data_IF_539652682235
#
_entry.id   IF_539652682235
#
_cell.length_a   1.000
_cell.length_b   1.000
_cell.length_c   1.000
_cell.angle_alpha   90.00
_cell.angle_beta   90.00
_cell.angle_gamma   90.00
#
_symmetry.space_group_name_H-M   'P 1'
#
loop_
_entity.id
_entity.type
_entity.pdbx_description
1 polymer ?
#
# COMPACT_ATOMS: atom_id res chain seq x y z
N UNK A 1 8.93 -18.15 -0.77
CA UNK A 1 9.85 -17.21 -0.23
C UNK A 1 8.90 -15.89 -0.89
N UNK A 2 8.85 -15.31 0.04
CA UNK A 2 7.92 -13.90 0.63
C UNK A 2 9.11 -12.63 0.53
N UNK A 3 9.66 -11.95 -0.22
CA UNK A 3 10.25 -10.77 -0.49
C UNK A 3 10.16 -9.23 -0.40
N UNK A 4 10.16 -8.52 0.88
CA UNK A 4 9.97 -7.51 1.14
C UNK A 4 11.28 -6.42 0.84
N UNK A 5 11.19 -6.07 -0.85
CA UNK A 5 11.82 -5.13 -1.29
C UNK A 5 12.03 -3.95 -0.17
N UNK A 6 13.17 -3.31 0.59
CA UNK A 6 13.53 -1.78 1.21
C UNK A 6 14.34 -1.45 0.84
N UNK A 7 14.78 0.01 0.15
CA UNK A 7 15.88 0.61 -0.44
C UNK A 7 16.88 1.32 0.38
N UNK A 8 16.61 1.41 1.93
CA UNK A 8 17.63 1.72 2.63
C UNK A 8 17.20 0.90 4.47
N UNK A 9 18.54 1.65 4.96
CA UNK A 9 18.09 0.57 6.68
C UNK A 9 18.52 -0.54 6.56
N UNK A 10 19.23 -0.67 7.30
CA UNK A 10 20.07 -0.48 7.88
C UNK A 10 21.58 0.30 7.38
N UNK A 11 21.82 -0.17 5.90
CA UNK A 11 22.66 0.86 5.01
C UNK A 11 22.19 1.55 4.31
N UNK A 12 22.82 2.73 3.89
CA UNK A 12 22.22 3.52 2.83
C UNK A 12 21.08 3.16 1.60
N UNK A 13 21.95 2.28 1.14
CA UNK A 13 21.14 1.47 -0.17
C UNK A 13 21.28 -0.07 -0.93
N UNK A 14 20.26 -0.27 -0.42
CA UNK A 14 19.88 -1.70 -0.16
C UNK A 14 20.23 -2.38 -2.04
N UNK A 15 20.07 -3.68 -2.20
CA UNK A 15 20.57 -3.80 -3.50
C UNK A 15 18.80 -4.15 -3.71
N UNK A 16 17.81 -5.12 -3.36
CA UNK A 16 16.55 -5.45 -3.61
C UNK A 16 15.73 -4.06 -3.03
N UNK A 17 16.27 -2.76 -3.35
CA UNK A 17 15.04 -1.63 -3.10
C UNK A 17 13.71 -1.17 -3.73
N UNK A 18 13.63 -2.26 -4.45
CA UNK A 18 12.14 -1.70 -4.96
C UNK A 18 11.94 -2.97 -5.76
N UNK A 19 10.44 -3.54 -5.95
CA UNK A 19 9.67 -4.06 -6.20
C UNK A 19 10.03 -5.20 -7.98
N UNK A 20 10.49 -3.92 -8.84
CA UNK A 20 11.29 -4.60 -10.02
C UNK A 20 12.33 -5.77 -9.60
N UNK A 21 13.06 -4.82 -8.66
CA UNK A 21 14.52 -5.52 -8.37
C UNK A 21 14.42 -6.62 -7.52
N UNK A 22 13.34 -7.18 -6.62
CA UNK A 22 13.10 -8.15 -5.89
C UNK A 22 12.67 -9.32 -6.77
N UNK A 23 11.73 -9.08 -7.71
CA UNK A 23 11.11 -9.38 -8.71
C UNK A 23 11.93 -10.51 -9.66
N UNK A 24 13.20 -9.26 -10.08
CA UNK A 24 14.12 -9.58 -11.57
C UNK A 24 15.29 -10.53 -10.53
N UNK A 25 15.39 -10.77 -9.03
CA UNK A 25 16.50 -11.33 -8.60
C UNK A 25 15.53 -12.71 -8.25
N UNK A 26 14.35 -12.70 -8.44
CA UNK A 26 13.23 -13.59 -8.01
C UNK A 26 13.24 -14.60 -9.36
N UNK A 27 13.72 -14.30 -10.57
CA UNK A 27 12.61 -14.41 -11.76
C UNK A 27 14.49 -15.39 -12.25
N UNK A 28 15.64 -15.25 -11.11
CA UNK A 28 16.71 -16.09 -11.43
C UNK A 28 17.18 -17.52 -10.51
N UNK A 29 16.13 -17.31 -9.75
CA UNK A 29 15.97 -18.57 -8.74
C UNK A 29 15.68 -19.91 -9.03
N UNK A 30 16.03 -21.09 -8.35
CA UNK A 30 15.83 -21.91 -9.12
C UNK A 30 14.38 -22.47 -9.51
N UNK A 31 13.55 -21.95 -8.82
CA UNK A 31 11.94 -22.25 -8.96
C UNK A 31 11.31 -20.58 -8.72
N UNK A 32 11.26 -19.81 -10.07
CA UNK A 32 10.67 -18.32 -9.54
C UNK A 32 9.26 -18.67 -8.97
N UNK A 33 8.38 -19.80 -9.30
CA UNK A 33 7.12 -19.77 -8.82
C UNK A 33 7.09 -19.81 -7.65
N UNK A 34 7.91 -20.15 -6.59
CA UNK A 34 7.81 -19.86 -5.10
C UNK A 34 8.64 -18.65 -4.63
N UNK A 35 8.45 -17.43 -5.09
CA UNK A 35 8.66 -16.56 -5.02
C UNK A 35 8.14 -15.25 -5.63
N UNK A 36 7.49 -14.80 -4.19
CA UNK A 36 6.27 -13.33 -4.39
C UNK A 36 7.18 -12.16 -3.44
N UNK A 37 6.06 -11.23 -3.43
CA UNK A 37 6.53 -10.21 -2.78
C UNK A 37 5.97 -9.55 -1.64
N UNK A 38 6.20 -8.97 -0.73
CA UNK A 38 5.17 -8.21 0.33
C UNK A 38 5.60 -6.81 0.04
N UNK A 39 4.65 -5.97 -0.34
CA UNK A 39 4.84 -4.83 -0.47
C UNK A 39 5.03 -4.17 0.83
N UNK A 40 5.64 -2.97 1.11
CA UNK A 40 5.30 -2.24 2.21
C UNK A 40 5.16 -0.64 2.07
N UNK A 41 4.15 0.08 2.06
CA UNK A 41 3.52 1.10 2.28
C UNK A 41 4.91 2.09 2.26
N UNK A 42 5.56 2.08 3.37
CA UNK A 42 6.89 2.95 3.93
C UNK A 42 8.08 2.84 2.85
N UNK A 43 8.21 1.62 2.83
CA UNK A 43 9.21 1.37 1.87
C UNK A 43 8.92 1.33 0.47
N UNK A 44 7.99 1.64 -0.23
CA UNK A 44 7.65 2.18 -1.37
C UNK A 44 7.88 3.99 -1.50
N UNK A 45 7.30 4.01 -0.37
CA UNK A 45 7.48 5.84 -0.41
C UNK A 45 9.32 6.52 -0.55
N UNK A 46 10.03 5.64 0.78
CA UNK A 46 11.38 5.74 0.90
C UNK A 46 11.91 5.50 -0.79
N UNK A 47 11.36 4.69 -0.90
CA UNK A 47 11.60 4.35 -2.75
C UNK A 47 11.75 5.64 -3.62
N UNK A 48 10.58 6.62 -3.23
CA UNK A 48 10.40 7.43 -3.86
C UNK A 48 9.67 7.54 -4.76
N UNK A 49 8.62 6.08 -4.93
CA UNK A 49 7.50 5.73 -5.46
C UNK A 49 6.16 5.45 -4.44
N UNK A 50 4.88 4.80 -5.38
CA UNK A 50 3.64 5.06 -5.07
C UNK A 50 3.26 3.44 -4.80
N UNK A 51 3.21 3.19 -3.32
CA UNK A 51 3.06 2.00 -3.27
C UNK A 51 1.45 1.46 -3.88
N UNK A 52 0.66 1.92 -3.84
CA UNK A 52 -0.67 1.77 -4.75
C UNK A 52 -0.01 1.16 -6.58
N UNK A 53 1.18 1.73 -7.16
CA UNK A 53 1.74 1.35 -8.19
C UNK A 53 2.24 0.31 -7.77
N UNK A 54 3.03 -0.04 -7.13
CA UNK A 54 4.26 -0.87 -6.70
C UNK A 54 3.07 -2.46 -6.28
N UNK A 55 1.85 -2.35 -5.61
CA UNK A 55 1.35 -3.15 -5.40
C UNK A 55 0.57 -3.71 -6.77
N UNK A 56 -0.10 -2.33 -7.65
CA UNK A 56 -0.57 -2.76 -8.99
C UNK A 56 0.61 -3.46 -10.10
N UNK A 57 1.80 -3.48 -9.74
CA UNK A 57 2.63 -3.91 -10.68
C UNK A 57 2.96 -5.07 -10.33
N UNK A 58 2.87 -5.98 -8.78
CA UNK A 58 2.85 -7.09 -8.26
C UNK A 58 1.86 -7.89 -8.79
N UNK A 59 0.78 -7.43 -8.66
CA UNK A 59 -0.61 -8.26 -9.16
C UNK A 59 -0.29 -8.18 -10.36
N UNK A 60 -0.23 -7.17 -11.69
CA UNK A 60 0.05 -7.92 -12.82
C UNK A 60 0.64 -9.02 -13.26
N UNK A 61 1.68 -9.32 -12.25
CA UNK A 61 2.61 -10.34 -12.46
C UNK A 61 2.17 -11.41 -11.72
N UNK A 62 1.24 -11.24 -10.85
CA UNK A 62 0.63 -12.26 -10.33
C UNK A 62 1.96 -12.99 -8.61
N UNK A 63 2.31 -11.68 -8.51
CA UNK A 63 3.80 -11.92 -7.35
C UNK A 63 3.51 -11.22 -6.36
N UNK A 64 2.10 -10.30 -6.07
CA UNK A 64 2.00 -10.17 -4.92
C UNK A 64 0.62 -11.08 -3.99
N UNK A 65 1.78 -11.26 -2.93
CA UNK A 65 1.38 -12.22 -1.89
C UNK A 65 1.09 -11.49 -0.81
N UNK A 66 2.01 -10.27 -0.34
CA UNK A 66 1.44 -9.72 1.22
C UNK A 66 1.61 -8.49 0.89
N UNK A 67 0.84 -7.77 1.58
CA UNK A 67 1.30 -6.50 2.42
C UNK A 67 1.40 -5.63 3.47
N UNK A 68 2.27 -5.21 3.66
CA UNK A 68 2.29 -4.40 5.14
C UNK A 68 1.88 -2.49 4.80
N UNK A 69 1.11 -2.29 5.44
CA UNK A 69 0.01 -0.97 5.46
C UNK A 69 0.75 -0.49 6.33
N UNK A 70 1.51 0.49 6.35
CA UNK A 70 2.10 1.77 7.56
C UNK A 70 2.03 3.38 6.15
N UNK A 71 2.38 4.20 6.80
CA UNK A 71 2.90 5.66 6.60
C UNK A 71 3.76 6.45 6.50
N UNK A 72 4.10 6.75 5.98
CA UNK A 72 5.71 7.39 5.84
C UNK A 72 5.56 9.11 5.21
N UNK A 73 6.37 10.13 5.50
CA UNK A 73 6.28 11.26 5.18
C UNK A 73 7.49 11.54 4.64
N UNK A 74 9.23 10.76 4.49
CA UNK A 74 9.56 11.55 3.45
C UNK A 74 10.46 10.14 3.01
N UNK A 75 11.92 10.46 2.71
CA UNK A 75 12.70 9.31 1.90
C UNK A 75 13.82 8.53 3.00
N UNK A 76 13.70 9.16 4.27
CA UNK A 76 14.52 8.81 5.41
C UNK A 76 13.89 8.57 6.64
N UNK A 77 14.52 7.49 7.12
CA UNK A 77 14.36 6.71 8.15
C UNK A 77 12.71 6.18 8.26
N UNK A 78 12.85 5.42 8.13
CA UNK A 78 11.87 4.12 8.60
C UNK A 78 10.89 4.45 9.49
N UNK A 79 9.80 5.00 9.28
CA UNK A 79 8.69 5.38 10.41
C UNK A 79 7.30 4.95 10.81
N UNK A 80 7.54 3.77 10.00
CA UNK A 80 5.95 2.93 10.45
C UNK A 80 5.04 3.93 11.07
N UNK A 81 4.73 4.79 10.80
CA UNK A 81 3.33 5.44 10.80
C UNK A 81 2.22 4.60 10.75
N UNK A 82 1.23 4.36 11.71
CA UNK A 82 -0.15 4.28 11.31
C UNK A 82 -0.56 4.70 10.33
N UNK A 83 -1.37 3.40 9.57
CA UNK A 83 -1.92 3.45 8.14
C UNK A 83 -2.88 4.76 7.87
N UNK A 84 -2.25 5.73 6.67
CA UNK A 84 -3.02 6.25 6.24
C UNK A 84 -3.05 8.15 7.31
N UNK A 85 -2.11 8.32 7.58
CA UNK A 85 -2.20 9.29 8.32
C UNK A 85 -1.27 10.55 8.36
N UNK A 86 -0.21 10.33 6.89
CA UNK A 86 0.08 11.22 6.68
C UNK A 86 -0.61 11.73 5.07
N UNK A 87 -0.65 10.77 4.59
CA UNK A 87 -1.28 10.50 3.03
C UNK A 87 -2.47 9.73 3.22
N UNK A 88 -3.66 10.45 3.49
CA UNK A 88 -5.26 9.60 3.35
C UNK A 88 -5.18 9.26 1.79
N UNK A 89 -4.90 10.46 0.74
CA UNK A 89 -5.38 9.93 -0.44
C UNK A 89 -4.06 8.89 -1.28
N UNK A 90 -3.07 8.51 -0.79
CA UNK A 90 -2.04 7.59 -1.26
C UNK A 90 -2.87 6.21 -0.30
N UNK A 91 -3.25 6.42 0.69
CA UNK A 91 -3.92 4.73 1.38
C UNK A 91 -5.21 4.45 0.78
N UNK A 92 -5.93 5.63 0.36
CA UNK A 92 -7.34 5.30 -0.37
C UNK A 92 -6.82 4.63 -1.56
N UNK A 93 -5.84 4.97 -2.44
CA UNK A 93 -5.15 4.14 -3.97
C UNK A 93 -5.07 2.63 -3.34
N UNK A 94 -4.30 2.47 -2.02
CA UNK A 94 -3.74 1.35 -1.65
C UNK A 94 -5.04 0.47 -1.78
N UNK A 95 -5.97 0.73 -0.87
CA UNK A 95 -7.34 -0.56 -0.55
C UNK A 95 -8.03 -0.78 -1.69
N UNK A 96 -7.67 0.56 -2.67
CA UNK A 96 -8.53 0.70 -3.95
C UNK A 96 -8.23 -0.48 -4.83
N UNK A 97 -6.95 0.07 -5.09
CA UNK A 97 -6.11 -1.54 -5.95
C UNK A 97 -6.00 -3.34 -5.67
N UNK A 98 -5.80 -3.28 -3.86
CA UNK A 98 -6.45 -4.51 -3.87
C UNK A 98 -7.82 -4.79 -3.86
N UNK A 99 -8.76 -3.92 -3.29
CA UNK A 99 -10.18 -4.09 -3.76
C UNK A 99 -10.37 -4.88 -5.16
N UNK A 100 -10.01 -4.12 -5.96
CA UNK A 100 -10.18 -3.98 -7.38
C UNK A 100 -9.90 -5.34 -7.85
N UNK A 101 -8.83 -5.89 -7.06
CA UNK A 101 -7.79 -7.09 -7.86
C UNK A 101 -8.51 -8.33 -6.83
N UNK A 102 -9.45 -8.05 -6.16
CA UNK A 102 -10.08 -9.32 -4.96
C UNK A 102 -8.74 -9.68 -3.90
N UNK A 103 -7.76 -9.00 -3.98
CA UNK A 103 -7.03 -9.36 -3.28
C UNK A 103 -7.11 -10.23 -1.68
N UNK A 104 -6.58 -11.50 -1.41
CA UNK A 104 -6.96 -12.06 -0.24
C UNK A 104 -8.04 -13.18 -0.78
N UNK A 105 -8.90 -13.28 -1.98
CA UNK A 105 -9.87 -14.28 -2.20
C UNK A 105 -9.54 -14.87 -3.83
N UNK A 106 -7.97 -14.59 -4.12
CA UNK A 106 -7.38 -15.41 -5.12
C UNK A 106 -6.96 -16.80 -5.37
N UNK A 107 -7.35 -17.09 -4.07
CA UNK A 107 -7.00 -18.60 -3.49
C UNK A 107 -5.46 -18.90 -3.70
N UNK A 108 -4.82 -17.98 -3.42
CA UNK A 108 -3.32 -17.76 -2.91
C UNK A 108 -2.86 -17.59 -1.61
N UNK A 109 -1.91 -17.76 -1.06
CA UNK A 109 -1.52 -17.41 0.19
C UNK A 109 -1.20 -15.84 0.72
N UNK A 110 -2.33 -14.90 0.42
CA UNK A 110 -1.95 -13.66 0.68
C UNK A 110 -2.77 -13.11 1.87
N UNK A 111 -1.85 -12.17 2.44
CA UNK A 111 -1.88 -11.38 3.53
C UNK A 111 -1.65 -10.27 3.36
N UNK A 112 -2.85 -9.25 4.44
CA UNK A 112 -2.60 -7.86 4.68
C UNK A 112 -2.12 -7.82 6.13
N UNK A 113 -0.72 -7.32 6.41
CA UNK A 113 -0.36 -6.98 7.54
C UNK A 113 -0.04 -5.26 8.04
N UNK A 114 -0.18 -4.89 9.21
CA UNK A 114 0.23 -4.26 9.34
C UNK A 114 1.62 -3.87 9.70
N UNK A 115 2.82 -3.45 9.68
CA UNK A 115 3.96 -2.81 10.01
C UNK A 115 4.52 -1.53 11.02
N UNK A 116 3.67 -1.49 11.85
CA UNK A 116 3.53 -0.31 12.36
C UNK A 116 4.16 0.33 14.00
N UNK A 117 4.87 1.21 14.27
CA UNK A 117 5.04 1.40 15.61
C UNK A 117 4.54 2.17 16.32
N UNK A 118 4.48 2.14 17.43
CA UNK A 118 3.95 3.26 18.67
C UNK A 118 4.71 4.02 18.94
N UNK A 119 4.39 5.53 18.75
CA UNK A 119 4.56 6.84 19.21
C UNK A 119 5.71 6.60 20.46
N UNK A 120 7.05 6.84 20.73
CA UNK A 120 7.87 6.56 22.20
C UNK A 120 7.44 7.30 22.89
N UNK A 121 6.17 8.55 22.98
CA UNK A 121 5.69 9.01 23.95
C UNK A 121 4.24 8.27 24.35
N UNK A 122 3.55 7.50 23.30
CA UNK A 122 2.62 6.86 23.89
C UNK A 122 2.96 5.98 25.35
N UNK A 123 1.06 6.70 25.91
CA UNK A 123 0.90 5.63 27.19
C UNK A 123 1.17 4.30 27.30
N UNK A 124 1.31 3.78 28.37
CA UNK A 124 1.48 2.18 28.62
C UNK A 124 0.17 1.54 28.27
N UNK A 125 -0.72 1.92 28.67
CA UNK A 125 -2.28 1.60 28.42
C UNK A 125 -3.01 1.78 26.95
N UNK A 126 -2.20 2.50 25.89
CA UNK A 126 -2.52 2.95 24.43
C UNK A 126 -1.88 2.09 23.82
N UNK A 127 -0.32 1.33 24.11
CA UNK A 127 0.98 0.96 23.43
C UNK A 127 0.25 0.29 22.08
N UNK A 128 -0.83 -0.15 21.87
CA UNK A 128 -1.15 -0.56 21.06
C UNK A 128 -2.47 0.14 19.73
N UNK A 129 -2.44 1.27 20.37
CA UNK A 129 -3.19 2.54 19.42
C UNK A 129 -3.07 2.40 18.17
N UNK A 130 -1.79 2.44 18.00
CA UNK A 130 -1.29 2.85 16.38
C UNK A 130 -2.18 1.78 15.58
N UNK A 131 -1.85 0.30 16.20
CA UNK A 131 -2.75 -1.02 14.99
C UNK A 131 -4.29 -0.64 15.29
N UNK A 132 -5.06 -0.37 15.77
CA UNK A 132 -6.41 -0.14 15.73
C UNK A 132 -6.15 0.91 15.05
N UNK A 133 -5.83 2.35 15.49
CA UNK A 133 -6.27 3.10 14.09
C UNK A 133 -5.76 2.59 12.37
N UNK A 134 -4.77 2.02 12.22
CA UNK A 134 -4.55 1.57 10.81
C UNK A 134 -5.96 0.65 10.83
N UNK A 135 -6.17 -0.28 11.54
CA UNK A 135 -7.37 -1.21 11.49
C UNK A 135 -8.65 -0.19 10.60
N UNK A 136 -8.38 0.64 11.46
CA UNK A 136 -9.60 1.83 11.44
C UNK A 136 -10.01 2.38 10.14
N UNK A 137 -8.69 2.82 9.57
CA UNK A 137 -8.42 3.99 8.73
C UNK A 137 -8.81 2.83 7.69
N UNK A 138 -8.28 1.42 7.44
CA UNK A 138 -8.27 0.29 6.24
C UNK A 138 -9.78 0.56 6.12
N UNK A 139 -10.31 0.06 7.22
CA UNK A 139 -12.46 -0.35 7.51
C UNK A 139 -13.00 1.05 6.71
N UNK A 140 -12.62 1.96 7.18
CA UNK A 140 -13.02 3.37 6.61
C UNK A 140 -13.34 3.56 5.17
N UNK A 141 -11.87 3.20 4.60
CA UNK A 141 -11.46 3.46 3.13
C UNK A 141 -11.88 2.57 2.39
N UNK A 142 -12.02 1.04 2.98
CA UNK A 142 -12.23 0.06 2.17
C UNK A 142 -14.41 0.14 2.15
N UNK A 143 -14.83 0.59 2.81
CA UNK A 143 -16.18 0.97 2.79
C UNK A 143 -16.31 2.15 1.78
N UNK A 144 -15.40 3.31 1.87
CA UNK A 144 -15.72 4.31 0.84
C UNK A 144 -15.28 3.65 -0.88
N UNK A 145 -14.23 2.76 -0.63
CA UNK A 145 -14.06 2.42 -2.37
C UNK A 145 -15.30 0.92 -2.68
N UNK A 146 -16.00 0.47 -1.77
CA UNK A 146 -17.27 -0.23 -2.07
C UNK A 146 -18.38 0.32 -2.34
N UNK A 147 -18.54 1.91 -1.99
CA UNK A 147 -19.12 2.91 -2.60
C UNK A 147 -18.87 3.85 -3.62
N UNK A 148 -17.34 3.61 -3.98
CA UNK A 148 -16.78 4.05 -5.70
C UNK A 148 -17.63 3.91 -6.55
N UNK A 149 -17.66 5.34 -7.26
CA UNK A 149 -18.62 5.48 -8.55
C UNK A 149 -17.70 5.31 -9.68
N UNK A 150 -17.79 3.65 -9.83
CA UNK A 150 -16.57 3.19 -10.94
C UNK A 150 -16.89 3.83 -12.54
N UNK A 151 -18.70 4.06 -12.59
CA UNK A 151 -19.02 4.84 -14.41
C UNK A 151 -18.53 6.29 -14.10
N UNK A 152 -18.43 6.93 -13.48
CA UNK A 152 -18.03 8.23 -13.09
C UNK A 152 -16.37 8.47 -13.29
N UNK A 153 -15.60 7.40 -12.59
CA UNK A 153 -14.00 7.45 -12.93
C UNK A 153 -13.98 7.06 -14.10
N UNK A 154 -14.56 6.02 -15.18
CA UNK A 154 -14.29 5.59 -16.66
C UNK A 154 -15.28 6.86 -17.68
N UNK A 155 -16.08 7.87 -16.95
CA UNK A 155 -16.33 8.83 -17.83
C UNK A 155 -15.10 9.79 -17.90
N UNK A 156 -14.78 9.62 -16.56
CA UNK A 156 -13.38 11.13 -16.35
C UNK A 156 -12.53 10.65 -17.14
N UNK A 157 -12.44 8.96 -17.18
CA UNK A 157 -11.26 8.48 -18.10
C UNK A 157 -11.18 9.14 -19.53
N UNK A 158 -11.90 8.40 -20.51
CA UNK A 158 -12.69 8.90 -21.13
C UNK A 158 -12.49 10.30 -21.82
N UNK A 159 -13.26 11.01 -20.99
CA UNK A 159 -12.88 12.70 -21.17
C UNK A 159 -11.56 13.02 -21.28
N UNK A 160 -10.70 12.50 -20.53
CA UNK A 160 -9.31 12.79 -20.04
C UNK A 160 -9.53 13.95 -18.84
N UNK A 161 -10.15 13.77 -18.26
CA UNK A 161 -10.98 15.12 -17.37
C UNK A 161 -10.29 14.86 -15.92
N UNK A 162 -9.03 14.41 -15.67
CA UNK A 162 -8.34 14.01 -14.04
C UNK A 162 -8.94 14.93 -13.07
N UNK A 163 -8.82 16.16 -13.44
CA UNK A 163 -9.17 17.24 -12.54
C UNK A 163 -10.37 16.70 -11.70
N UNK A 164 -11.71 16.91 -12.65
CA UNK A 164 -13.00 16.57 -12.34
C UNK A 164 -12.73 14.85 -11.22
N UNK A 165 -12.08 14.24 -11.85
CA UNK A 165 -11.72 12.84 -10.94
C UNK A 165 -11.13 12.94 -9.44
N UNK A 166 -9.91 14.14 -9.47
CA UNK A 166 -9.53 14.19 -8.21
C UNK A 166 -10.60 15.05 -7.71
N UNK A 167 -11.06 15.69 -7.96
CA UNK A 167 -12.48 17.02 -6.74
C UNK A 167 -13.03 15.88 -6.29
N UNK A 168 -13.98 14.02 -7.10
CA UNK A 168 -14.62 13.64 -6.90
C UNK A 168 -13.84 12.75 -5.60
N UNK A 169 -12.70 12.26 -5.53
CA UNK A 169 -12.06 11.21 -4.73
C UNK A 169 -11.65 12.49 -3.42
N UNK A 170 -11.50 13.48 -3.54
CA UNK A 170 -11.30 14.31 -2.56
C UNK A 170 -12.76 14.61 -1.46
N UNK A 171 -14.00 14.69 -2.27
CA UNK A 171 -14.99 15.11 -1.77
C UNK A 171 -15.83 13.32 -1.00
N UNK A 172 -15.15 12.49 -1.54
CA UNK A 172 -15.35 11.37 -1.49
C UNK A 172 -14.67 11.13 0.00
N UNK A 173 -13.65 10.94 0.22
CA UNK A 173 -12.46 11.35 1.22
C UNK A 173 -12.87 12.05 2.21
N UNK A 174 -13.32 13.29 2.09
CA UNK A 174 -13.93 14.38 3.01
C UNK A 174 -15.78 13.77 3.99
N UNK A 175 -16.00 13.24 3.33
CA UNK A 175 -17.29 12.68 3.38
C UNK A 175 -18.30 13.44 3.16
N UNK A 176 -18.30 14.34 2.06
CA UNK A 176 -19.38 15.02 1.01
C UNK A 176 -20.16 14.04 0.26
N UNK A 177 -19.48 13.21 -0.57
CA UNK A 177 -20.33 11.88 -1.14
C UNK A 177 -19.94 10.44 -0.57
#
# INVERSE_FOLDING_TARGET
ILVEPKPNEPIDRSICGTAGHALAVGAYTVDPSRVGLCIESAHSILAGLDPANDMGFALALNKLWGVHLNDQNGCRYDQDKAFGVDNLRNAFNQVKVLYENNFGDRGNFECVGLDVKAMRTQPDEDCYRHLINSKRIFELLLDKVKHFDYEFQAACVKEQNFEKLEMYVMELLMGIK
#
